data_IF_021231616531
#
_entry.id   IF_021231616531
#
_cell.length_a   1.000
_cell.length_b   1.000
_cell.length_c   1.000
_cell.angle_alpha   90.00
_cell.angle_beta   90.00
_cell.angle_gamma   90.00
#
_symmetry.space_group_name_H-M   'P 1'
#
loop_
_entity.id
_entity.type
_entity.pdbx_description
1 polymer ?
#
# COMPACT_ATOMS: atom_id res chain seq x y z
N UNK A 1 9.30 -17.16 -0.80
CA UNK A 1 10.42 -16.10 -1.02
C UNK A 1 9.60 -14.90 -0.49
N UNK A 2 8.28 -14.71 -0.21
CA UNK A 2 7.66 -13.49 0.07
C UNK A 2 7.82 -13.59 1.95
N UNK A 3 7.89 -14.72 2.54
CA UNK A 3 7.80 -15.00 3.61
C UNK A 3 9.44 -14.65 4.21
N UNK A 4 10.03 -15.03 3.42
CA UNK A 4 11.16 -15.00 3.30
C UNK A 4 12.01 -13.28 3.72
N UNK A 5 11.15 -12.62 2.39
CA UNK A 5 11.54 -11.17 2.55
C UNK A 5 11.07 -10.49 3.92
N UNK A 6 9.60 -10.56 4.07
CA UNK A 6 9.26 -10.30 5.61
C UNK A 6 10.06 -10.54 6.82
N UNK A 7 10.52 -11.98 6.89
CA UNK A 7 11.14 -12.31 7.58
C UNK A 7 12.31 -11.38 8.02
N UNK A 8 13.41 -10.71 6.73
CA UNK A 8 14.76 -10.28 6.68
C UNK A 8 14.18 -8.41 6.93
N UNK A 9 13.49 -8.40 6.48
CA UNK A 9 12.95 -6.99 6.92
C UNK A 9 12.34 -6.68 8.53
N UNK A 10 11.94 -7.79 9.23
CA UNK A 10 11.48 -7.68 10.25
C UNK A 10 12.81 -8.13 11.25
N UNK A 11 14.22 -8.53 10.55
CA UNK A 11 15.01 -8.68 11.23
C UNK A 11 15.09 -7.99 13.19
N UNK A 12 15.36 -8.51 13.98
CA UNK A 12 15.69 -7.29 15.33
C UNK A 12 16.81 -7.55 15.70
N UNK A 13 17.56 -8.26 14.99
CA UNK A 13 19.21 -8.09 14.76
C UNK A 13 19.89 -6.86 14.44
N UNK A 14 21.28 -6.99 14.51
CA UNK A 14 21.88 -5.82 13.61
C UNK A 14 21.61 -5.86 11.92
N UNK A 15 21.73 -4.95 11.31
CA UNK A 15 21.29 -4.92 9.91
C UNK A 15 22.49 -5.22 9.41
N UNK A 16 22.65 -6.83 9.02
CA UNK A 16 23.90 -7.11 8.07
C UNK A 16 23.50 -6.72 6.41
N UNK A 17 24.38 -6.14 5.88
CA UNK A 17 24.75 -5.92 4.70
C UNK A 17 24.30 -6.83 3.79
N UNK A 18 24.03 -8.19 4.32
CA UNK A 18 23.29 -9.32 3.11
C UNK A 18 22.06 -9.52 3.14
N UNK A 19 21.61 -8.89 4.27
CA UNK A 19 19.70 -8.71 4.77
C UNK A 19 19.68 -7.35 3.41
N UNK A 20 20.05 -6.47 3.20
CA UNK A 20 19.78 -5.32 2.66
C UNK A 20 19.57 -5.62 1.15
N UNK A 21 21.26 -5.85 0.71
CA UNK A 21 21.29 -6.92 -0.63
C UNK A 21 19.82 -7.65 -1.38
N UNK A 22 19.49 -8.39 -0.18
CA UNK A 22 18.55 -9.39 -0.31
C UNK A 22 17.19 -8.68 -0.82
N UNK A 23 16.88 -7.83 -0.02
CA UNK A 23 15.69 -7.06 0.11
C UNK A 23 15.77 -5.95 -1.32
N UNK A 24 16.77 -5.17 -1.59
CA UNK A 24 16.84 -4.72 -2.84
C UNK A 24 16.67 -5.78 -4.08
N UNK A 25 17.46 -6.88 -4.16
CA UNK A 25 17.18 -7.70 -5.04
C UNK A 25 15.62 -8.34 -5.35
N UNK A 26 15.07 -8.18 -4.04
CA UNK A 26 13.95 -8.82 -4.27
C UNK A 26 13.24 -7.84 -4.86
N UNK A 27 13.11 -6.62 -4.65
CA UNK A 27 12.64 -5.68 -4.50
C UNK A 27 12.68 -5.32 -6.38
N UNK A 28 13.79 -5.36 -6.66
CA UNK A 28 13.83 -5.37 -7.99
C UNK A 28 13.22 -6.33 -9.16
N UNK A 29 13.06 -7.75 -8.49
CA UNK A 29 12.20 -8.65 -8.79
C UNK A 29 11.34 -8.49 -9.04
N UNK A 30 10.15 -7.60 -8.23
CA UNK A 30 9.34 -7.19 -7.91
C UNK A 30 8.51 -6.29 -8.98
N UNK A 31 9.70 -5.60 -9.04
CA UNK A 31 9.36 -4.55 -10.62
C UNK A 31 9.55 -5.04 -11.64
N UNK A 32 10.51 -6.15 -12.26
CA UNK A 32 10.79 -6.44 -12.91
C UNK A 32 8.92 -7.17 -13.40
N UNK A 33 9.04 -7.95 -12.35
CA UNK A 33 7.41 -9.08 -12.66
C UNK A 33 6.10 -7.78 -12.86
N UNK A 34 6.13 -7.01 -12.11
CA UNK A 34 4.96 -5.76 -12.52
C UNK A 34 5.12 -5.30 -13.61
N UNK A 35 6.57 -4.89 -14.05
CA UNK A 35 6.88 -4.02 -15.56
C UNK A 35 6.10 -4.71 -16.63
N UNK A 36 6.12 -6.08 -16.23
CA UNK A 36 5.70 -6.80 -18.09
C UNK A 36 4.18 -7.23 -17.58
N UNK A 37 3.72 -6.66 -18.94
CA UNK A 37 1.61 -7.36 -18.55
C UNK A 37 1.75 -8.63 -18.18
N UNK A 38 2.08 -9.93 -18.64
CA UNK A 38 1.52 -11.25 -18.43
C UNK A 38 1.81 -11.56 -16.91
N UNK A 39 2.67 -11.19 -16.32
CA UNK A 39 3.25 -11.27 -14.72
C UNK A 39 2.30 -10.52 -14.19
N UNK A 40 2.25 -8.79 -14.13
CA UNK A 40 1.95 -7.96 -13.40
C UNK A 40 0.33 -8.64 -13.02
N UNK A 41 -0.63 -9.19 -14.10
CA UNK A 41 -2.11 -9.44 -14.08
C UNK A 41 -1.97 -10.27 -12.76
N UNK A 42 -0.62 -11.43 -12.14
CA UNK A 42 -1.19 -12.54 -11.35
C UNK A 42 -0.35 -11.23 -10.22
N UNK A 43 0.75 -10.47 -10.56
CA UNK A 43 1.79 -10.62 -9.27
C UNK A 43 1.25 -9.26 -8.49
N UNK A 44 0.41 -8.58 -9.18
CA UNK A 44 -0.33 -7.06 -8.71
C UNK A 44 -1.13 -7.51 -7.53
N UNK A 45 -2.43 -8.28 -7.52
CA UNK A 45 -3.15 -8.81 -6.09
C UNK A 45 -2.45 -8.52 -5.41
N UNK A 46 -1.71 -9.95 -5.56
CA UNK A 46 -0.81 -10.35 -4.34
C UNK A 46 0.03 -9.40 -3.88
N UNK A 47 0.93 -8.18 -4.48
CA UNK A 47 1.47 -7.24 -4.09
C UNK A 47 0.10 -6.03 -3.08
N UNK A 48 -0.54 -6.03 -3.86
CA UNK A 48 -1.35 -5.35 -2.82
C UNK A 48 -1.50 -5.59 -1.96
N UNK A 49 -2.42 -7.03 -1.94
CA UNK A 49 -3.03 -7.75 -0.84
C UNK A 49 -2.20 -8.14 0.37
N UNK A 50 -0.87 -8.23 -0.10
CA UNK A 50 -0.11 -8.68 1.33
C UNK A 50 0.58 -7.38 1.34
N UNK A 51 0.43 -5.64 1.04
CA UNK A 51 0.48 -4.65 1.69
C UNK A 51 2.10 -4.46 1.43
N UNK A 52 2.89 -4.87 0.68
CA UNK A 52 4.04 -5.04 0.67
C UNK A 52 5.06 -3.74 1.11
N UNK A 53 4.42 -2.43 0.15
CA UNK A 53 4.79 -1.25 0.38
C UNK A 53 4.94 -0.73 1.59
N UNK A 54 3.75 -0.61 2.76
CA UNK A 54 3.44 -0.30 3.64
C UNK A 54 3.84 -0.87 4.40
N UNK A 55 4.34 -2.56 4.53
CA UNK A 55 5.55 -3.58 5.62
C UNK A 55 7.03 -3.08 5.59
N UNK A 56 7.60 -2.79 4.26
CA UNK A 56 8.53 -1.48 3.92
C UNK A 56 8.85 -0.70 4.11
N UNK A 57 7.53 0.25 4.37
CA UNK A 57 8.06 1.65 5.44
C UNK A 57 7.90 1.67 6.73
N UNK A 58 8.00 0.79 7.17
CA UNK A 58 7.60 0.37 8.67
C UNK A 58 8.79 -0.36 9.20
N UNK A 59 9.38 -0.95 8.25
CA UNK A 59 10.58 -1.99 8.67
C UNK A 59 11.91 -0.66 8.84
N UNK A 60 12.70 -1.93 10.13
CA UNK A 60 13.79 -1.14 10.98
C UNK A 60 14.76 -1.06 9.62
N UNK A 61 14.90 -2.06 8.76
CA UNK A 61 15.66 -1.86 7.53
C UNK A 61 15.41 -0.78 6.67
N UNK A 62 14.32 -0.01 6.75
CA UNK A 62 14.24 0.90 5.61
C UNK A 62 14.27 2.49 6.38
N UNK A 63 14.29 2.47 7.42
CA UNK A 63 14.51 3.29 8.56
C UNK A 63 16.20 3.77 8.73
N UNK A 64 16.91 2.71 8.29
CA UNK A 64 18.05 2.17 8.65
C UNK A 64 19.44 2.52 7.33
N UNK A 65 17.94 2.62 6.35
CA UNK A 65 18.95 2.85 5.36
C UNK A 65 18.03 4.42 4.62
N UNK A 66 18.40 5.04 5.09
CA UNK A 66 17.92 6.62 4.51
C UNK A 66 18.78 6.91 3.53
N UNK A 67 18.45 7.22 2.16
CA UNK A 67 19.20 7.39 1.65
C UNK A 67 19.28 6.75 0.39
N UNK A 68 18.98 5.34 0.92
CA UNK A 68 19.70 4.29 0.00
C UNK A 68 18.83 3.81 -1.01
N UNK A 69 19.71 2.63 -1.85
CA UNK A 69 18.85 2.36 -3.33
C UNK A 69 17.69 2.14 -2.90
N UNK A 70 17.61 0.98 -1.69
CA UNK A 70 16.31 -0.03 -1.27
C UNK A 70 15.01 1.37 -1.34
N UNK A 71 15.42 2.28 -0.81
CA UNK A 71 14.30 3.65 -0.81
C UNK A 71 13.72 3.97 -2.53
N UNK A 72 15.01 4.48 -2.97
CA UNK A 72 14.70 4.35 -4.80
C UNK A 72 13.85 3.67 -5.18
N UNK A 73 14.74 2.08 -5.14
CA UNK A 73 13.35 0.90 -5.45
C UNK A 73 11.94 0.71 -5.07
N UNK A 74 12.09 1.60 -3.43
CA UNK A 74 10.17 1.50 -2.85
C UNK A 74 9.80 2.42 -4.05
N UNK A 75 10.19 3.09 -4.65
CA UNK A 75 9.12 3.81 -5.36
C UNK A 75 9.21 3.93 -6.53
N UNK A 76 10.21 3.62 -7.16
CA UNK A 76 9.90 2.32 -8.53
C UNK A 76 8.62 1.68 -8.13
N UNK A 77 8.75 1.09 -7.15
CA UNK A 77 8.07 -0.27 -7.13
C UNK A 77 6.62 0.54 -6.97
N UNK A 78 6.33 1.53 -6.33
CA UNK A 78 5.15 2.31 -5.95
C UNK A 78 4.24 2.62 -7.05
N UNK A 79 4.95 3.31 -7.95
CA UNK A 79 4.66 3.61 -9.40
C UNK A 79 4.11 2.66 -10.02
N UNK A 80 4.98 1.67 -10.36
CA UNK A 80 4.42 0.02 -10.54
C UNK A 80 2.91 -0.83 -10.49
N UNK A 81 2.81 -0.10 -8.50
CA UNK A 81 1.46 -0.56 -8.28
C UNK A 81 0.86 0.34 -8.48
N UNK A 82 1.03 1.56 -8.51
CA UNK A 82 -0.25 2.81 -8.78
C UNK A 82 -0.58 2.83 -10.16
N UNK A 83 -0.19 2.56 -11.17
CA UNK A 83 -0.29 3.06 -12.11
C UNK A 83 -0.84 1.78 -13.30
N UNK A 84 -1.14 1.26 -12.61
CA UNK A 84 -2.25 -0.55 -12.80
C UNK A 84 -3.70 0.13 -13.35
N UNK A 85 -3.52 0.57 -14.30
CA UNK A 85 -5.14 1.37 -14.81
C UNK A 85 -5.85 0.44 -15.61
N UNK A 86 -5.40 -0.38 -16.62
CA UNK A 86 -5.68 -1.18 -18.03
C UNK A 86 -4.94 -2.67 -17.69
N UNK A 87 -5.89 -3.35 -17.82
CA UNK A 87 -5.04 -4.71 -18.63
C UNK A 87 -5.59 -4.43 -20.49
N UNK A 88 -4.60 -4.45 -20.84
CA UNK A 88 -4.09 -4.15 -22.00
C UNK A 88 -4.61 -3.42 -23.06
N UNK A 89 -5.98 -2.59 -23.30
CA UNK A 89 -6.46 -2.10 -24.21
C UNK A 89 -6.95 -0.49 -24.37
N UNK A 90 -6.84 0.44 -22.94
CA UNK A 90 -7.16 1.35 -23.16
C UNK A 90 -6.46 2.16 -21.46
N UNK A 91 -5.48 3.14 -21.75
CA UNK A 91 -5.03 4.13 -21.03
C UNK A 91 -6.56 4.76 -19.70
N UNK A 92 -6.50 4.46 -19.21
CA UNK A 92 -7.44 4.82 -18.17
C UNK A 92 -7.89 6.44 -18.15
N UNK A 93 -9.10 6.92 -18.42
CA UNK A 93 -9.43 7.80 -18.52
C UNK A 93 -9.32 8.68 -17.24
N UNK A 94 -8.81 9.78 -17.03
CA UNK A 94 -8.51 10.54 -15.76
C UNK A 94 -10.36 10.10 -14.49
N UNK A 95 -11.46 10.46 -15.74
CA UNK A 95 -12.39 9.83 -15.32
C UNK A 95 -12.79 8.40 -14.54
N UNK A 96 -12.29 7.35 -15.59
CA UNK A 96 -12.52 6.41 -14.92
C UNK A 96 -11.73 5.94 -13.63
N UNK A 97 -10.40 7.04 -13.43
CA UNK A 97 -9.75 6.63 -11.93
C UNK A 97 -10.55 7.17 -11.23
N UNK A 98 -11.13 8.43 -11.53
CA UNK A 98 -11.95 9.05 -10.58
C UNK A 98 -13.10 8.31 -10.24
N UNK A 99 -13.53 7.70 -10.83
CA UNK A 99 -14.77 6.63 -10.52
C UNK A 99 -14.81 5.63 -9.61
N UNK A 100 -13.45 4.93 -9.92
CA UNK A 100 -12.54 3.46 -9.14
C UNK A 100 -12.22 4.33 -7.24
N UNK A 101 -11.96 5.79 -7.56
CA UNK A 101 -11.54 6.10 -6.58
C UNK A 101 -12.27 6.61 -5.43
N UNK A 102 -13.74 6.96 -6.04
CA UNK A 102 -15.49 7.03 -5.31
C UNK A 102 -15.77 6.25 -4.95
N UNK A 103 -15.62 4.86 -5.69
CA UNK A 103 -16.50 3.49 -5.51
C UNK A 103 -15.72 3.36 -3.83
N UNK A 104 -14.33 3.21 -3.92
CA UNK A 104 -13.29 3.15 -2.84
C UNK A 104 -13.66 3.61 -1.76
N UNK A 105 -14.03 4.90 -2.19
CA UNK A 105 -14.67 6.00 -0.68
C UNK A 105 -15.82 5.33 -0.18
N UNK A 106 -16.72 5.39 -0.99
CA UNK A 106 -17.96 5.04 -0.72
C UNK A 106 -18.16 3.26 0.11
N UNK A 107 -17.64 2.41 -0.26
CA UNK A 107 -17.12 1.45 0.27
C UNK A 107 -16.64 1.50 1.80
N UNK A 108 -15.26 2.52 1.75
CA UNK A 108 -14.80 2.78 3.29
C UNK A 108 -16.14 3.42 4.18
N UNK A 109 -17.16 4.32 3.76
CA UNK A 109 -17.87 5.57 4.17
C UNK A 109 -19.36 4.38 4.78
N UNK A 110 -19.76 2.95 3.97
CA UNK A 110 -20.88 1.94 4.16
C UNK A 110 -20.10 1.29 5.25
N UNK A 111 -18.65 0.91 5.28
CA UNK A 111 -17.84 -0.25 6.18
C UNK A 111 -18.04 0.74 7.69
N UNK A 112 -17.53 2.04 7.78
CA UNK A 112 -17.36 2.81 9.01
C UNK A 112 -19.28 3.08 9.89
N UNK A 113 -20.16 3.06 8.87
CA UNK A 113 -21.54 3.26 9.84
C UNK A 113 -21.65 1.99 10.26
N UNK A 114 -21.78 0.59 9.12
CA UNK A 114 -21.85 -0.59 9.77
C UNK A 114 -21.01 -0.90 10.61
N UNK A 115 -20.19 -0.46 11.05
CA UNK A 115 -18.96 -1.63 12.19
C UNK A 115 -19.28 -0.72 13.32
N UNK A 116 -18.99 0.66 13.05
CA UNK A 116 -18.73 2.00 13.97
C UNK A 116 -19.66 3.42 14.01
N UNK A 117 -20.77 3.01 14.18
CA UNK A 117 -21.40 4.00 13.69
C UNK A 117 -21.41 5.55 15.25
N UNK A 118 -20.72 5.09 16.23
CA UNK A 118 -20.12 6.00 17.44
C UNK A 118 -19.38 7.03 17.19
N UNK A 119 -18.43 6.10 16.15
CA UNK A 119 -17.22 6.91 16.02
C UNK A 119 -16.87 7.36 14.63
N UNK A 120 -17.38 7.32 13.81
CA UNK A 120 -16.90 7.11 12.17
C UNK A 120 -18.42 7.45 11.84
N UNK A 121 -19.13 8.11 12.70
CA UNK A 121 -20.13 8.87 11.74
C UNK A 121 -19.91 10.23 11.14
N UNK A 122 -18.84 10.94 11.59
CA UNK A 122 -18.05 12.17 10.90
C UNK A 122 -17.88 11.59 9.54
N UNK A 123 -17.15 10.42 9.56
CA UNK A 123 -16.22 10.25 8.33
C UNK A 123 -16.99 9.61 7.32
N UNK A 124 -18.23 9.30 7.70
CA UNK A 124 -18.80 8.18 6.45
C UNK A 124 -19.71 9.41 5.69
N UNK A 125 -20.13 10.60 6.58
CA UNK A 125 -21.31 11.47 5.93
C UNK A 125 -20.75 12.76 5.63
N UNK A 126 -19.04 12.57 5.62
CA UNK A 126 -18.05 13.50 5.15
C UNK A 126 -18.41 13.48 3.12
N UNK A 127 -17.96 14.36 2.59
CA UNK A 127 -17.57 14.65 0.81
C UNK A 127 -16.61 13.79 1.19
N UNK A 128 -16.45 13.51 -0.42
CA UNK A 128 -15.20 12.46 -0.50
C UNK A 128 -13.89 13.33 -1.00
N UNK A 129 -14.18 14.71 -1.00
CA UNK A 129 -12.84 15.65 -0.93
C UNK A 129 -12.70 15.66 0.36
N UNK A 130 -13.12 15.60 1.61
CA UNK A 130 -12.16 15.35 2.27
C UNK A 130 -11.93 14.27 3.13
N UNK A 131 -12.69 12.93 2.14
CA UNK A 131 -12.06 11.81 2.62
C UNK A 131 -11.28 11.51 1.85
N UNK A 132 -10.86 12.17 0.86
CA UNK A 132 -9.92 11.99 -0.17
C UNK A 132 -7.89 12.47 0.79
N UNK A 133 -8.26 13.36 1.94
CA UNK A 133 -7.08 14.22 2.24
C UNK A 133 -6.71 13.08 3.60
N UNK A 134 -5.44 13.03 3.35
CA UNK A 134 -4.73 12.01 4.53
C UNK A 134 -4.94 12.65 5.78
N UNK A 135 -4.39 13.76 6.14
CA UNK A 135 -4.52 14.62 7.34
C UNK A 135 -5.88 14.23 7.58
N UNK A 136 -7.40 14.50 7.19
CA UNK A 136 -8.29 14.10 7.72
C UNK A 136 -8.48 12.75 8.47
N UNK A 137 -8.24 11.88 7.09
CA UNK A 137 -8.52 10.55 7.28
C UNK A 137 -7.52 9.82 8.56
N UNK A 138 -6.16 10.58 9.03
CA UNK A 138 -5.28 10.12 9.86
C UNK A 138 -6.16 10.72 11.38
N UNK A 139 -7.02 11.97 11.28
CA UNK A 139 -7.91 12.25 12.48
C UNK A 139 -8.47 11.30 12.73
N UNK A 140 -9.61 11.22 11.59
CA UNK A 140 -10.85 10.12 11.98
C UNK A 140 -10.64 8.70 12.57
N UNK A 141 -9.30 8.19 12.31
CA UNK A 141 -8.85 6.86 12.30
C UNK A 141 -7.98 6.70 13.65
N UNK A 142 -7.38 7.84 14.11
CA UNK A 142 -6.83 8.38 15.39
C UNK A 142 -7.92 7.75 16.38
N UNK A 143 -9.12 8.16 16.43
CA UNK A 143 -10.16 7.77 17.35
C UNK A 143 -10.53 6.69 17.64
N UNK A 144 -9.77 5.45 16.68
CA UNK A 144 -10.41 3.84 17.17
C UNK A 144 -9.01 2.92 17.52
N UNK A 145 -9.40 2.28 18.65
CA UNK A 145 -8.46 1.36 19.04
C UNK A 145 -8.11 0.27 18.30
N UNK A 146 -6.79 0.12 18.34
CA UNK A 146 -5.69 -1.16 17.75
C UNK A 146 -7.31 -2.81 17.30
N UNK A 147 -7.59 -3.01 18.70
CA UNK A 147 -8.80 -3.94 18.39
C UNK A 147 -10.02 -3.64 17.18
N UNK A 148 -10.16 -2.32 17.26
CA UNK A 148 -11.61 -2.06 16.11
C UNK A 148 -10.62 -2.14 14.68
N UNK A 149 -9.36 -2.13 13.96
CA UNK A 149 -8.71 -2.57 12.95
C UNK A 149 -8.81 -3.65 12.56
N UNK A 150 -8.39 -4.39 13.64
CA UNK A 150 -8.17 -5.71 13.15
C UNK A 150 -9.35 -6.67 12.96
N UNK A 151 -10.49 -6.29 13.16
CA UNK A 151 -11.67 -7.15 13.03
C UNK A 151 -11.95 -7.07 11.65
#
# INVERSE_FOLDING_TARGET
MVLDFFRRLSSAGPVESMEIIYCEKFVEFLIDLLSQLPTRRYTLPLVKDLNIIQVMRHSRLFESAKGSRLQDLSQLLQHFVQDSGSDGSDQTSAEEAAVRRYESFSRLQRQCIKQYPEKLTVLALSNYASVGNRADLQAYFAELSRSAIDA
#
